data_IF_240041585675
#
_entry.id   IF_240041585675
#
_cell.length_a   1.000
_cell.length_b   1.000
_cell.length_c   1.000
_cell.angle_alpha   90.00
_cell.angle_beta   90.00
_cell.angle_gamma   90.00
#
_symmetry.space_group_name_H-M   'P 1'
#
loop_
_entity.id
_entity.type
_entity.pdbx_description
1 polymer ?
#
# COMPACT_ATOMS: atom_id res chain seq x y z
N UNK A 1 -8.80 2.03 13.75
CA UNK A 1 -7.51 1.53 13.30
C UNK A 1 -8.01 1.33 11.53
N UNK A 2 -6.75 1.02 10.62
CA UNK A 2 -6.56 1.28 9.41
C UNK A 2 -6.62 -0.39 8.35
N UNK A 3 -7.41 -0.35 7.41
CA UNK A 3 -6.96 -2.03 6.71
C UNK A 3 -6.96 -1.40 5.72
N UNK A 4 -6.55 -2.27 4.60
CA UNK A 4 -6.39 -2.34 3.26
C UNK A 4 -7.01 -3.80 2.66
N UNK A 5 -7.21 -3.51 1.54
CA UNK A 5 -7.97 -4.58 0.98
C UNK A 5 -6.85 -5.44 0.02
N UNK A 6 -7.33 -6.32 -0.61
CA UNK A 6 -6.88 -6.64 -1.86
C UNK A 6 -6.93 -6.17 -3.24
N UNK A 7 -8.05 -5.70 -3.45
CA UNK A 7 -9.12 -5.77 -4.65
C UNK A 7 -9.31 -3.99 -4.72
N UNK A 8 -8.89 -3.33 -3.15
CA UNK A 8 -9.00 -1.78 -3.12
C UNK A 8 -7.41 -1.48 -3.56
N UNK A 9 -6.28 -2.15 -2.96
CA UNK A 9 -4.79 -1.86 -3.73
C UNK A 9 -4.35 -2.35 -4.76
N UNK A 10 -5.13 -3.27 -5.46
CA UNK A 10 -4.94 -4.17 -6.76
C UNK A 10 -5.04 -2.53 -7.66
N UNK A 11 -3.96 -1.99 -8.72
CA UNK A 11 -3.74 -1.30 -9.63
C UNK A 11 -4.43 -1.69 -11.31
N UNK A 12 -4.78 -2.80 -11.04
CA UNK A 12 -5.31 -3.43 -12.26
C UNK A 12 -5.69 -4.69 -11.89
N UNK A 13 -7.03 -5.16 -11.51
CA UNK A 13 -7.81 -6.38 -11.21
C UNK A 13 -7.28 -7.65 -11.66
N UNK A 14 -7.18 -7.85 -12.95
CA UNK A 14 -6.54 -9.01 -13.88
C UNK A 14 -5.12 -9.66 -12.73
N UNK A 15 -4.06 -8.97 -11.94
CA UNK A 15 -3.56 -9.11 -11.15
C UNK A 15 -3.90 -9.74 -9.80
N UNK A 16 -4.93 -9.99 -9.41
CA UNK A 16 -5.61 -10.77 -8.10
C UNK A 16 -5.44 -12.18 -8.57
N UNK A 17 -4.77 -12.76 -7.92
CA UNK A 17 -4.55 -14.05 -7.73
C UNK A 17 -4.93 -14.64 -6.36
N UNK A 18 -6.37 -14.71 -6.49
CA UNK A 18 -7.13 -14.89 -5.02
C UNK A 18 -6.69 -13.87 -4.30
N UNK A 19 -6.45 -14.49 -2.51
CA UNK A 19 -5.82 -13.62 -1.84
C UNK A 19 -4.37 -12.91 -2.30
N UNK A 20 -3.75 -12.81 -3.30
CA UNK A 20 -2.27 -12.55 -3.30
C UNK A 20 -2.75 -11.79 -4.46
N UNK A 21 -2.29 -10.16 -5.03
CA UNK A 21 -1.68 -9.55 -5.82
C UNK A 21 -0.58 -10.19 -6.97
N UNK A 22 -0.29 -10.82 -7.72
CA UNK A 22 0.76 -10.50 -8.87
C UNK A 22 1.60 -9.26 -8.67
N UNK A 23 2.49 -9.57 -8.59
CA UNK A 23 3.58 -7.75 -8.95
C UNK A 23 3.71 -6.90 -7.81
N UNK A 24 2.33 -5.92 -7.91
CA UNK A 24 2.39 -4.60 -7.19
C UNK A 24 1.50 -5.08 -6.21
N UNK A 25 1.74 -5.34 -4.77
CA UNK A 25 0.52 -5.99 -3.66
C UNK A 25 1.22 -5.17 -2.33
N UNK A 26 0.41 -5.98 -1.30
CA UNK A 26 0.63 -6.15 -0.36
C UNK A 26 1.96 -5.76 0.05
N UNK A 27 2.98 -6.15 -0.24
CA UNK A 27 4.49 -6.32 0.61
C UNK A 27 5.19 -4.53 -0.44
N UNK A 28 4.39 -4.24 -1.26
CA UNK A 28 4.77 -2.77 -1.39
C UNK A 28 4.10 -1.48 -0.76
N UNK A 29 2.44 -2.14 -0.79
CA UNK A 29 2.07 -1.51 0.49
C UNK A 29 2.69 -0.96 1.94
N UNK A 30 3.20 -2.55 2.49
CA UNK A 30 4.03 -2.69 3.64
C UNK A 30 5.13 -1.91 3.94
N UNK A 31 6.05 -1.74 2.66
CA UNK A 31 7.34 -0.82 2.02
C UNK A 31 6.86 0.35 2.39
N UNK A 32 5.88 1.27 1.61
CA UNK A 32 5.75 2.45 1.57
C UNK A 32 5.20 3.31 2.71
N UNK A 33 4.24 2.46 3.55
CA UNK A 33 3.98 3.16 4.87
C UNK A 33 4.31 2.52 6.37
N UNK A 34 5.38 1.71 5.98
CA UNK A 34 5.97 1.41 7.18
C UNK A 34 7.46 2.56 7.57
N UNK A 35 8.00 2.48 6.44
CA UNK A 35 9.18 3.07 5.97
C UNK A 35 9.02 4.42 6.83
N UNK A 36 10.56 4.36 7.51
CA UNK A 36 10.74 5.96 8.05
C UNK A 36 12.55 6.25 8.40
N UNK A 37 12.79 7.13 7.68
CA UNK A 37 13.95 7.85 7.39
C UNK A 37 13.88 9.43 7.49
N UNK A 38 15.09 9.37 8.56
CA UNK A 38 15.35 10.95 9.04
C UNK A 38 15.96 11.93 8.25
N UNK A 39 16.85 11.31 6.88
CA UNK A 39 17.55 11.95 6.02
C UNK A 39 17.14 12.71 4.65
N UNK A 40 16.96 13.77 4.45
CA UNK A 40 16.44 14.04 3.52
C UNK A 40 17.38 14.59 2.48
N UNK A 41 18.58 14.16 2.58
CA UNK A 41 19.76 14.14 1.76
C UNK A 41 19.59 13.63 0.00
N UNK A 42 18.34 13.72 -0.49
CA UNK A 42 18.80 12.90 -1.91
C UNK A 42 16.96 13.99 -2.69
N UNK A 43 18.19 14.94 -3.50
CA UNK A 43 17.12 15.42 -4.58
C UNK A 43 17.20 14.45 -5.34
N UNK A 44 15.61 13.74 -5.86
CA UNK A 44 15.84 12.87 -6.65
C UNK A 44 14.67 11.61 -6.39
N UNK A 45 14.16 11.19 -4.84
CA UNK A 45 13.42 10.47 -4.05
C UNK A 45 11.74 11.58 -4.70
N UNK A 46 10.39 10.64 -4.67
CA UNK A 46 8.93 10.94 -4.18
C UNK A 46 9.37 11.51 -3.45
N UNK A 47 8.49 13.09 -3.62
CA UNK A 47 8.42 14.07 -2.88
C UNK A 47 7.23 13.90 -1.71
N UNK A 48 6.78 13.13 -1.67
CA UNK A 48 5.52 12.69 -0.76
C UNK A 48 6.33 11.70 0.34
N UNK A 49 4.97 10.99 0.93
CA UNK A 49 4.81 10.31 2.37
C UNK A 49 6.08 9.05 2.50
N UNK A 50 7.04 8.71 1.52
CA UNK A 50 7.80 7.65 1.31
C UNK A 50 8.44 7.60 3.01
N UNK A 51 9.15 8.61 3.46
CA UNK A 51 9.96 8.51 4.54
C UNK A 51 8.96 8.78 5.69
N UNK A 52 7.83 9.19 6.16
CA UNK A 52 7.32 9.52 7.28
C UNK A 52 6.00 8.70 7.42
N UNK A 53 6.03 7.53 6.91
CA UNK A 53 5.02 6.31 6.86
C UNK A 53 4.42 6.11 8.05
N UNK A 54 3.21 6.77 7.80
CA UNK A 54 1.98 6.13 9.02
C UNK A 54 1.65 4.93 9.59
N UNK A 55 2.20 4.33 9.04
CA UNK A 55 2.99 2.58 9.95
C UNK A 55 3.58 2.11 10.71
N UNK A 56 4.28 3.35 10.64
CA UNK A 56 5.95 2.55 11.34
C UNK A 56 5.56 2.69 12.59
N UNK A 57 6.25 1.74 12.75
CA UNK A 57 6.10 0.89 14.33
C UNK A 57 5.11 0.39 15.09
N UNK A 58 3.88 0.23 14.21
CA UNK A 58 2.77 -0.49 14.47
C UNK A 58 2.84 -2.01 13.96
N UNK A 59 2.10 -2.68 14.64
CA UNK A 59 1.55 -4.02 14.09
C UNK A 59 0.62 -4.07 13.37
N UNK A 60 0.98 -5.17 12.52
CA UNK A 60 0.07 -5.14 12.06
C UNK A 60 -0.23 -6.94 11.14
N UNK A 61 -1.53 -7.02 10.85
CA UNK A 61 -1.97 -8.64 11.20
C UNK A 61 -2.38 -8.99 9.37
N UNK A 62 -2.26 -10.15 8.76
CA UNK A 62 -2.66 -10.00 7.69
C UNK A 62 -4.15 -11.49 8.05
N UNK A 63 -4.94 -11.25 7.16
CA UNK A 63 -6.25 -12.01 7.63
C UNK A 63 -6.93 -11.84 6.60
N UNK A 64 -7.80 -12.69 6.18
CA UNK A 64 -9.44 -13.02 5.66
C UNK A 64 -10.35 -11.83 5.82
N UNK A 65 -11.05 -11.92 4.92
CA UNK A 65 -11.95 -10.47 5.09
C UNK A 65 -12.95 -10.95 6.36
N UNK A 66 -13.57 -12.32 5.95
CA UNK A 66 -14.27 -13.20 6.74
C UNK A 66 -13.59 -13.12 8.54
N UNK A 67 -12.25 -13.08 8.44
CA UNK A 67 -12.42 -13.45 9.85
C UNK A 67 -12.00 -11.48 10.76
N UNK A 68 -11.64 -10.54 9.86
CA UNK A 68 -11.90 -9.25 9.74
C UNK A 68 -13.04 -8.61 10.42
N UNK A 69 -13.84 -8.94 9.44
CA UNK A 69 -14.65 -8.53 9.86
C UNK A 69 -15.79 -9.35 11.15
N UNK A 70 -15.46 -10.51 11.48
CA UNK A 70 -15.68 -11.39 12.74
C UNK A 70 -15.12 -10.03 13.92
N UNK A 71 -13.96 -10.02 13.91
CA UNK A 71 -13.12 -9.84 15.09
C UNK A 71 -13.41 -7.92 15.18
N UNK A 72 -13.33 -7.43 13.99
CA UNK A 72 -13.80 -5.96 14.05
C UNK A 72 -15.39 -5.67 14.44
N UNK A 73 -16.16 -6.68 15.06
CA UNK A 73 -17.52 -5.73 15.15
C UNK A 73 -17.76 -4.89 16.25
N UNK A 74 -16.93 -4.31 16.95
CA UNK A 74 -17.10 -3.28 18.09
C UNK A 74 -15.75 -2.54 17.75
N UNK A 75 -14.90 -2.25 16.89
CA UNK A 75 -13.66 -1.32 16.67
C UNK A 75 -14.24 -0.59 15.40
N UNK A 76 -13.95 0.58 15.11
CA UNK A 76 -14.07 1.11 14.09
C UNK A 76 -12.68 0.98 13.37
N UNK A 77 -13.25 0.18 12.04
CA UNK A 77 -11.90 -0.03 11.22
C UNK A 77 -11.89 1.37 10.21
N UNK A 78 -11.41 2.27 9.47
CA UNK A 78 -10.91 2.73 8.27
C UNK A 78 -10.03 2.33 7.38
N UNK A 79 -11.35 1.74 6.13
CA UNK A 79 -10.78 1.29 4.63
C UNK A 79 -9.54 2.41 4.35
N UNK A 80 -8.41 2.55 3.89
CA UNK A 80 -7.44 3.06 3.36
C UNK A 80 -6.71 2.77 1.99
N UNK A 81 -7.63 1.90 1.46
CA UNK A 81 -7.00 1.12 0.00
C UNK A 81 -6.66 1.98 -0.44
N UNK A 82 -7.55 2.86 -1.40
CA UNK A 82 -7.65 3.96 -2.64
C UNK A 82 -6.54 5.37 -2.01
N UNK A 83 -6.55 5.28 -0.89
CA UNK A 83 -5.60 6.15 -0.35
C UNK A 83 -4.23 5.75 -1.01
N UNK A 84 -3.96 4.50 -0.08
CA UNK A 84 -2.59 3.60 -0.22
C UNK A 84 -2.44 3.74 -1.65
N UNK A 85 -3.36 2.89 -2.55
CA UNK A 85 -3.26 2.13 -3.43
C UNK A 85 -2.40 3.67 -4.86
N UNK A 86 -3.16 5.00 -4.32
CA UNK A 86 -2.51 6.16 -4.97
C UNK A 86 -1.20 6.50 -4.45
N UNK A 87 -1.23 6.37 -3.11
CA UNK A 87 0.39 6.79 -2.69
C UNK A 87 1.45 5.34 -3.62
N UNK A 88 1.28 4.46 -3.50
CA UNK A 88 1.91 3.00 -4.21
C UNK A 88 2.03 3.47 -5.87
N UNK A 89 1.41 4.11 -6.50
CA UNK A 89 0.91 4.55 -7.87
C UNK A 89 2.25 5.40 -7.76
N UNK A 90 1.82 6.49 -7.26
CA UNK A 90 2.68 7.82 -7.34
C UNK A 90 4.41 7.77 -6.91
N UNK A 91 4.44 6.86 -6.23
CA UNK A 91 5.79 6.17 -6.05
C UNK A 91 6.52 5.61 -7.00
N UNK A 92 5.58 4.77 -7.53
CA UNK A 92 6.28 3.78 -8.90
C UNK A 92 6.46 5.12 -10.19
N UNK A 93 5.65 6.18 -10.21
CA UNK A 93 5.31 6.99 -11.16
C UNK A 93 6.43 7.27 -11.49
N UNK A 94 7.50 8.14 -10.25
CA UNK A 94 8.06 8.77 -10.06
C UNK A 94 9.73 7.97 -9.93
N UNK A 95 9.79 7.03 -9.95
CA UNK A 95 11.18 5.92 -9.96
C UNK A 95 11.03 5.70 -11.44
N UNK A 96 9.67 5.48 -11.99
CA UNK A 96 9.76 4.61 -13.41
C UNK A 96 9.39 5.54 -14.76
N UNK A 97 8.64 6.90 -14.24
CA UNK A 97 8.07 7.95 -15.27
C UNK A 97 6.49 7.57 -15.97
N UNK A 98 5.90 7.85 -16.26
CA UNK A 98 4.34 8.35 -16.53
C UNK A 98 4.18 6.62 -17.01
N UNK A 99 4.89 5.71 -18.08
CA UNK A 99 4.64 5.27 -19.01
C UNK A 99 4.97 3.53 -17.95
N UNK A 100 5.13 3.91 -16.33
CA UNK A 100 5.77 2.90 -15.65
C UNK A 100 4.65 1.30 -15.76
N UNK A 101 2.93 1.76 -16.08
CA UNK A 101 2.15 0.58 -15.78
C UNK A 101 2.41 -0.45 -17.15
N UNK A 102 2.37 0.10 -18.12
CA UNK A 102 2.55 -0.54 -19.27
C UNK A 102 3.88 -1.48 -19.45
N UNK A 103 4.82 -1.31 -18.59
CA UNK A 103 6.00 -2.34 -18.07
C UNK A 103 5.86 -3.43 -17.08
N UNK A 104 4.83 -3.02 -15.75
CA UNK A 104 4.66 -3.57 -14.67
C UNK A 104 3.40 -4.24 -14.57
N UNK A 105 2.15 -3.60 -14.79
CA UNK A 105 0.88 -3.95 -14.56
C UNK A 105 0.33 -4.24 -15.94
#
# INVERSE_FOLDING_TARGET
MEFVTAAGIALDAEFIKGPVIAGIGFGHVILCRTCWSLNSSDEGLYGGRIRTGVWAGHRFDIATRERHDRSAKDEEWKNVSEEVSAEVAAIWESEYGAGWRERFI
#
